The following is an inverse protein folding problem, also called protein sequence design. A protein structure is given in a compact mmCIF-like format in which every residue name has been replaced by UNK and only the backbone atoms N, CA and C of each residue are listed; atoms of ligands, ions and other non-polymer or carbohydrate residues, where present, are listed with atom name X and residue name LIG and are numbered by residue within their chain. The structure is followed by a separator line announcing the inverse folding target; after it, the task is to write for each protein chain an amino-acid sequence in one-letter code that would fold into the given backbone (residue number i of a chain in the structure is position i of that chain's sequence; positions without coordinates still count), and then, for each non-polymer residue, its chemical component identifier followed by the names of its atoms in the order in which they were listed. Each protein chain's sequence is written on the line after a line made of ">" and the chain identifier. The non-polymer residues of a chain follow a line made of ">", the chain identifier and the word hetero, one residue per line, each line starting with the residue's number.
data_IF_745655311820
#
_entry.id   IF_745655311820
#
_cell.length_a   1.000
_cell.length_b   1.000
_cell.length_c   1.000
_cell.angle_alpha   90.00
_cell.angle_beta   90.00
_cell.angle_gamma   90.00
#
_symmetry.space_group_name_H-M   'P 1'
#
loop_
_entity.id
_entity.type
_entity.pdbx_description
1 polymer ?
#
# COMPACT_ATOMS: atom_id res chain seq x y z
N UNK A 1 5.24 -30.72 -14.04
CA UNK A 1 4.08 -30.79 -15.04
C UNK A 1 3.32 -29.99 -14.62
N UNK A 2 3.20 -28.83 -14.95
CA UNK A 2 2.78 -27.83 -14.94
C UNK A 2 1.20 -28.09 -15.67
N UNK A 3 0.07 -27.93 -14.67
CA UNK A 3 -1.51 -28.44 -15.17
C UNK A 3 -1.91 -27.54 -15.51
N UNK A 4 -2.49 -27.45 -16.92
CA UNK A 4 -3.46 -25.90 -17.75
C UNK A 4 -4.27 -25.44 -16.68
N UNK A 5 -4.03 -24.19 -15.84
CA UNK A 5 -5.19 -23.75 -15.87
C UNK A 5 -6.32 -23.08 -16.36
N UNK A 6 -7.41 -24.07 -16.79
CA UNK A 6 -8.21 -23.51 -17.52
C UNK A 6 -9.47 -22.68 -16.39
N UNK A 7 -9.12 -21.17 -16.51
CA UNK A 7 -10.25 -20.39 -15.68
C UNK A 7 -11.68 -20.47 -16.48
N UNK A 8 -11.96 -21.58 -16.00
CA UNK A 8 -13.19 -22.06 -16.74
C UNK A 8 -14.01 -20.02 -15.75
N UNK A 9 -14.08 -19.16 -16.31
CA UNK A 9 -14.89 -18.05 -15.79
C UNK A 9 -15.61 -17.75 -14.17
N UNK A 10 -15.12 -18.07 -13.65
CA UNK A 10 -15.05 -17.92 -12.12
C UNK A 10 -14.74 -16.18 -11.94
N UNK A 11 -16.54 -15.58 -11.94
CA UNK A 11 -15.88 -13.91 -11.57
C UNK A 11 -14.99 -13.96 -10.37
N UNK A 12 -13.55 -14.04 -10.42
CA UNK A 12 -12.81 -13.84 -8.94
C UNK A 12 -12.93 -12.63 -8.91
N UNK A 13 -14.26 -11.54 -8.68
CA UNK A 13 -14.32 -10.42 -8.09
C UNK A 13 -13.41 -9.68 -7.51
N UNK A 14 -12.39 -10.13 -6.50
CA UNK A 14 -11.44 -9.82 -5.40
C UNK A 14 -10.04 -9.79 -6.37
N UNK A 15 -10.02 -10.35 -7.93
CA UNK A 15 -8.98 -10.11 -8.49
C UNK A 15 -9.48 -9.98 -10.21
N UNK A 16 -10.29 -8.95 -10.35
CA UNK A 16 -10.59 -8.54 -11.32
C UNK A 16 -9.56 -7.16 -12.32
N UNK A 17 -8.80 -8.22 -13.31
CA UNK A 17 -7.65 -7.77 -13.86
C UNK A 17 -7.68 -6.87 -15.31
N UNK A 18 -9.66 -6.43 -15.43
CA UNK A 18 -9.81 -5.48 -16.00
C UNK A 18 -10.17 -4.48 -15.36
N UNK A 19 -10.22 -4.10 -14.33
CA UNK A 19 -10.83 -3.09 -13.29
C UNK A 19 -9.18 -2.29 -13.83
N UNK A 20 -9.58 -1.30 -14.05
CA UNK A 20 -8.33 0.32 -14.22
C UNK A 20 -8.37 1.04 -13.53
N UNK A 21 -6.95 1.45 -12.46
CA UNK A 21 -6.98 2.34 -11.40
C UNK A 21 -7.65 3.42 -11.79
N UNK A 22 -8.68 4.05 -10.72
CA UNK A 22 -9.49 4.97 -10.78
C UNK A 22 -8.42 6.16 -10.94
N UNK A 23 -8.71 6.78 -11.90
CA UNK A 23 -7.57 8.38 -11.95
C UNK A 23 -7.31 9.32 -10.83
N UNK A 24 -8.51 9.55 -10.31
CA UNK A 24 -9.43 10.16 -9.00
C UNK A 24 -9.08 10.06 -7.80
N UNK A 25 -8.35 8.67 -7.60
CA UNK A 25 -8.03 8.15 -6.62
C UNK A 25 -6.73 7.30 -5.97
N UNK A 26 -5.99 8.52 -5.97
CA UNK A 26 -4.34 8.13 -5.79
C UNK A 26 -4.48 7.82 -4.47
N UNK A 27 -2.85 7.38 -4.07
CA UNK A 27 -3.10 7.19 -2.58
C UNK A 27 -3.39 7.89 -1.53
N UNK A 28 -3.34 9.06 -1.22
CA UNK A 28 -2.97 10.26 -0.69
C UNK A 28 -4.71 10.18 -0.63
N UNK A 29 -5.56 10.44 -1.38
CA UNK A 29 -6.73 10.51 -1.14
C UNK A 29 -7.67 9.45 -1.09
N UNK A 30 -7.49 8.16 -1.02
CA UNK A 30 -7.44 7.12 -0.63
C UNK A 30 -7.37 7.29 1.24
N UNK A 31 -5.92 7.74 1.61
CA UNK A 31 -5.69 7.79 3.05
C UNK A 31 -6.62 9.16 3.94
N UNK A 32 -6.82 9.78 2.72
CA UNK A 32 -7.37 10.74 3.38
C UNK A 32 -9.29 10.34 3.59
N UNK A 33 -9.82 9.80 2.97
CA UNK A 33 -10.91 9.08 2.99
C UNK A 33 -11.33 8.41 3.93
N UNK A 34 -10.50 7.46 3.99
CA UNK A 34 -10.54 6.35 5.09
C UNK A 34 -9.50 6.85 6.83
N UNK A 35 -8.85 7.73 6.59
CA UNK A 35 -8.10 8.31 8.12
C UNK A 35 -8.45 9.72 8.13
N UNK A 36 -9.79 10.61 8.03
CA UNK A 36 -10.40 12.05 8.24
C UNK A 36 -9.88 12.30 9.43
N UNK A 37 -9.61 11.46 10.32
CA UNK A 37 -8.77 11.63 11.58
C UNK A 37 -7.65 11.90 11.84
N UNK A 38 -6.79 11.65 11.48
CA UNK A 38 -5.24 11.71 11.29
C UNK A 38 -5.28 12.96 10.95
N UNK A 39 -4.01 13.61 11.24
CA UNK A 39 -3.55 14.59 10.56
C UNK A 39 -3.00 14.95 9.85
N UNK A 40 -2.69 15.91 8.64
CA UNK A 40 -2.09 15.84 7.52
C UNK A 40 -0.85 15.20 7.34
N UNK A 41 -0.08 15.41 8.49
CA UNK A 41 1.43 15.04 8.11
C UNK A 41 1.58 13.25 8.64
N UNK A 42 0.71 12.87 9.47
CA UNK A 42 0.64 11.79 9.33
C UNK A 42 0.21 10.97 8.71
N UNK A 43 -1.06 11.29 7.60
CA UNK A 43 -1.72 10.81 6.47
C UNK A 43 -0.25 10.89 5.36
N UNK A 44 0.78 11.83 5.24
CA UNK A 44 1.80 11.87 4.41
C UNK A 44 3.11 11.19 4.56
N UNK A 45 3.46 10.72 6.28
CA UNK A 45 3.79 9.39 6.62
C UNK A 45 3.76 8.37 5.82
N UNK A 46 2.57 8.34 6.45
CA UNK A 46 1.59 6.55 5.75
C UNK A 46 1.82 6.36 4.44
N UNK A 47 1.43 6.99 3.69
CA UNK A 47 1.46 7.48 2.14
C UNK A 47 3.11 7.02 1.93
N UNK A 48 4.03 7.68 2.14
CA UNK A 48 5.06 7.62 2.27
C UNK A 48 5.71 5.99 2.30
N UNK A 49 5.35 5.27 3.68
CA UNK A 49 5.60 4.16 3.62
C UNK A 49 5.02 3.06 2.57
N UNK A 50 3.35 3.45 2.33
CA UNK A 50 2.84 2.52 1.44
C UNK A 50 3.53 2.20 0.20
N UNK A 51 3.93 3.76 -0.37
CA UNK A 51 4.62 3.58 -1.80
C UNK A 51 5.97 2.66 -1.64
N UNK A 52 6.67 3.28 -0.36
CA UNK A 52 8.04 1.87 -0.45
C UNK A 52 7.96 0.58 -0.36
N UNK A 53 7.11 -0.14 0.91
CA UNK A 53 6.90 -1.05 0.97
C UNK A 53 5.82 -2.07 -0.26
N UNK A 54 5.20 -1.16 -0.35
CA UNK A 54 4.12 -1.97 -1.62
C UNK A 54 4.84 -1.45 -2.73
N UNK A 55 5.71 -1.13 -3.03
CA UNK A 55 6.61 -1.40 -4.92
C UNK A 55 6.28 -3.06 -5.37
N UNK A 56 6.18 -3.03 -6.88
CA UNK A 56 5.66 -3.42 -7.34
C UNK A 56 7.16 -4.41 -7.25
N UNK A 57 8.13 -4.11 -8.45
CA UNK A 57 9.27 -4.85 -7.82
C UNK A 57 10.43 -4.93 -6.73
N UNK A 58 9.93 -6.45 -6.19
CA UNK A 58 10.54 -6.91 -5.04
C UNK A 58 12.05 -6.52 -4.90
N UNK A 59 12.61 -6.17 -5.27
CA UNK A 59 14.27 -5.78 -5.30
C UNK A 59 14.27 -4.06 -5.01
N UNK A 60 13.22 -3.71 -5.13
CA UNK A 60 13.07 -1.95 -4.77
C UNK A 60 12.17 -2.08 -3.44
N UNK A 61 11.82 -3.04 -3.09
CA UNK A 61 10.70 -2.69 -1.70
C UNK A 61 11.74 -2.85 -0.54
N UNK A 62 11.29 -1.86 0.51
CA UNK A 62 11.90 -2.20 2.08
C UNK A 62 12.13 -3.06 2.20
N UNK A 63 13.38 -3.78 2.91
CA UNK A 63 13.69 -4.97 3.84
C UNK A 63 13.08 -4.15 5.44
N UNK A 64 12.36 -4.80 6.22
CA UNK A 64 12.35 -4.62 7.38
C UNK A 64 12.61 -4.02 8.20
N UNK A 65 14.44 -4.16 7.92
CA UNK A 65 15.46 -3.82 8.91
C UNK A 65 15.88 -2.43 8.23
N UNK A 66 15.15 -2.04 6.77
CA UNK A 66 15.50 -0.14 6.40
C UNK A 66 14.18 0.16 6.81
N UNK A 67 13.22 -0.73 7.02
CA UNK A 67 11.94 0.36 7.42
C UNK A 67 11.95 0.75 8.83
N UNK A 68 12.78 -0.30 9.44
CA UNK A 68 12.76 0.47 11.20
C UNK A 68 13.59 1.25 11.25
N UNK A 69 14.57 1.52 10.44
CA UNK A 69 14.92 3.13 10.26
C UNK A 69 14.67 4.17 9.14
N UNK A 70 13.56 3.83 8.54
CA UNK A 70 12.97 4.82 8.07
C UNK A 70 12.25 6.03 8.78
N UNK A 71 12.54 7.51 8.19
CA UNK A 71 11.78 8.37 9.06
C UNK A 71 10.40 8.24 9.16
N UNK A 72 9.74 8.10 8.24
CA UNK A 72 8.22 8.28 8.09
C UNK A 72 7.62 7.22 9.00
N UNK A 73 8.12 5.87 9.11
CA UNK A 73 7.75 4.78 10.13
C UNK A 73 8.53 4.77 11.62
N UNK A 74 9.35 5.71 11.90
CA UNK A 74 9.57 6.24 13.24
C UNK A 74 8.62 7.41 13.50
N UNK A 75 8.53 8.24 12.86
CA UNK A 75 7.70 9.38 12.98
C UNK A 75 6.11 8.87 13.56
N UNK A 76 5.67 7.92 12.62
CA UNK A 76 4.45 7.37 13.00
C UNK A 76 4.54 6.54 14.18
N UNK A 77 5.51 5.65 14.68
CA UNK A 77 6.10 5.16 15.80
C UNK A 77 6.07 5.85 17.03
N UNK A 78 6.75 6.93 17.23
CA UNK A 78 7.17 7.83 18.07
C UNK A 78 5.69 8.38 18.70
N UNK A 79 4.94 8.86 17.70
CA UNK A 79 3.37 9.32 17.73
C UNK A 79 2.31 8.45 18.41
N UNK A 80 2.67 6.96 18.72
CA UNK A 80 1.83 5.95 19.10
C UNK A 80 2.25 5.35 20.30
N UNK A 81 3.79 5.82 20.62
CA UNK A 81 4.40 5.24 21.61
C UNK A 81 4.91 3.33 21.67
N UNK A 82 5.27 3.28 20.68
CA UNK A 82 5.84 2.51 20.13
C UNK A 82 7.50 1.91 20.10
#
# INVERSE_FOLDING_TARGET
>A
MEGPYIHSGGFDSWYDQSRTPNPNHDLASIIAYFRPDADPIERQHVASMMYKVFRYCPEQRLTTAQLLQDPSFRAIMEKYGC
#
